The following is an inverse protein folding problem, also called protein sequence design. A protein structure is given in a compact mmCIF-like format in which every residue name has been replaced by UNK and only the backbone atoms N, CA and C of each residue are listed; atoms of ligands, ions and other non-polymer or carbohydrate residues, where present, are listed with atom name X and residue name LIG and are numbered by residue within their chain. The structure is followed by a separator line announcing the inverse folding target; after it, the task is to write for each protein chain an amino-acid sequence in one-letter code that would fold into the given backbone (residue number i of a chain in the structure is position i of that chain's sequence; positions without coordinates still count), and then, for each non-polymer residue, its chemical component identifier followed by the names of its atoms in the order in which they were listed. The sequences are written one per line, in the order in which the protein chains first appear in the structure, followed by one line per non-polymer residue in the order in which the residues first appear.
data_IF_500121120665
#
_entry.id   IF_500121120665
#
_cell.length_a   1.000
_cell.length_b   1.000
_cell.length_c   1.000
_cell.angle_alpha   90.00
_cell.angle_beta   90.00
_cell.angle_gamma   90.00
#
_symmetry.space_group_name_H-M   'P 1'
#
loop_
_entity.id
_entity.type
_entity.pdbx_description
1 polymer ?
#
# COMPACT_ATOMS: atom_id res chain seq x y z
N UNK A 1 22.81 6.32 -14.57
CA UNK A 1 23.38 5.83 -15.33
C UNK A 1 23.67 4.53 -14.30
N UNK A 2 23.97 3.08 -14.15
CA UNK A 2 23.97 2.49 -13.75
C UNK A 2 25.27 1.66 -14.07
N UNK A 3 26.28 1.83 -13.02
CA UNK A 3 27.78 1.55 -13.32
C UNK A 3 28.27 0.11 -13.81
N UNK A 4 27.43 -0.54 -14.44
CA UNK A 4 27.53 -2.10 -14.40
C UNK A 4 26.76 -2.15 -15.98
N UNK A 5 26.01 -0.84 -17.20
CA UNK A 5 25.44 -1.42 -18.08
C UNK A 5 24.83 -2.75 -18.47
N UNK A 6 23.89 -3.26 -17.38
CA UNK A 6 22.94 -4.03 -17.53
C UNK A 6 21.45 -3.57 -17.52
N UNK A 7 20.81 -3.38 -18.98
CA UNK A 7 19.85 -2.86 -19.46
C UNK A 7 18.62 -3.65 -17.82
N UNK A 8 17.90 -2.91 -17.24
CA UNK A 8 16.84 -3.26 -16.58
C UNK A 8 16.34 -4.12 -17.05
N UNK A 9 16.33 -5.18 -16.56
CA UNK A 9 15.62 -6.79 -16.94
C UNK A 9 14.34 -6.91 -16.23
N UNK A 10 13.18 -5.97 -16.92
CA UNK A 10 11.90 -5.80 -16.04
C UNK A 10 11.22 -5.74 -17.46
N UNK A 11 10.73 -6.51 -17.82
CA UNK A 11 9.58 -6.33 -18.72
C UNK A 11 8.56 -5.23 -18.36
N UNK A 12 8.35 -4.36 -19.41
CA UNK A 12 7.44 -2.96 -19.58
C UNK A 12 6.21 -3.78 -19.60
N UNK A 13 5.40 -4.08 -19.03
CA UNK A 13 3.78 -4.83 -18.97
C UNK A 13 3.96 -6.18 -18.19
N UNK A 14 2.32 -6.80 -18.40
CA UNK A 14 1.87 -7.73 -18.11
C UNK A 14 2.33 -8.65 -18.49
N UNK A 15 2.99 -9.74 -17.39
CA UNK A 15 3.34 -10.96 -17.66
C UNK A 15 2.27 -11.94 -17.88
N UNK A 16 2.13 -12.64 -19.61
CA UNK A 16 0.63 -13.03 -19.60
C UNK A 16 0.17 -14.76 -19.24
N UNK A 17 1.77 -15.00 -18.98
CA UNK A 17 1.90 -16.47 -17.69
C UNK A 17 1.69 -16.23 -16.55
N UNK A 18 2.26 -15.31 -16.21
CA UNK A 18 2.33 -15.38 -14.87
C UNK A 18 0.43 -14.28 -14.45
N UNK A 19 0.48 -13.89 -15.47
CA UNK A 19 -1.25 -13.21 -15.21
C UNK A 19 -2.41 -14.33 -15.22
N UNK A 20 -2.60 -15.35 -16.04
CA UNK A 20 -3.09 -16.29 -16.49
C UNK A 20 -2.52 -17.22 -14.65
N UNK A 21 -1.50 -17.83 -14.20
CA UNK A 21 -1.81 -18.52 -13.27
C UNK A 21 -2.20 -17.53 -12.05
N UNK A 22 -1.68 -16.17 -12.08
CA UNK A 22 -2.79 -15.41 -10.84
C UNK A 22 -4.23 -15.69 -10.99
N UNK A 23 -4.59 -15.29 -12.04
CA UNK A 23 -5.87 -15.52 -12.32
C UNK A 23 -6.88 -17.09 -12.09
N UNK A 24 -6.00 -17.82 -11.97
CA UNK A 24 -6.49 -18.95 -11.86
C UNK A 24 -6.15 -19.18 -10.38
N UNK A 25 -5.69 -18.79 -9.45
CA UNK A 25 -5.43 -18.70 -8.26
C UNK A 25 -6.20 -17.93 -7.38
N UNK A 26 -6.65 -16.83 -7.73
CA UNK A 26 -7.58 -15.54 -7.41
C UNK A 26 -9.25 -16.51 -7.62
N UNK A 27 -9.56 -17.27 -8.63
CA UNK A 27 -10.65 -17.97 -9.25
C UNK A 27 -10.37 -19.41 -8.25
N UNK A 28 -9.52 -19.99 -8.18
CA UNK A 28 -9.93 -21.11 -7.22
C UNK A 28 -9.71 -20.82 -5.68
N UNK A 29 -9.21 -19.48 -5.19
CA UNK A 29 -9.50 -18.77 -3.97
C UNK A 29 -11.31 -18.70 -3.67
N UNK A 30 -11.82 -18.30 -3.97
CA UNK A 30 -13.19 -17.81 -4.64
C UNK A 30 -14.24 -19.04 -4.30
N UNK A 31 -14.01 -19.98 -5.66
CA UNK A 31 -14.85 -21.10 -5.49
C UNK A 31 -14.69 -21.54 -4.24
N UNK A 32 -13.22 -21.85 -3.53
CA UNK A 32 -12.94 -22.62 -2.53
C UNK A 32 -13.26 -22.03 -0.83
N UNK A 33 -13.42 -20.42 -1.01
CA UNK A 33 -14.11 -19.79 -0.13
C UNK A 33 -15.84 -19.78 -0.05
N UNK A 34 -16.81 -19.94 -1.38
CA UNK A 34 -17.75 -20.88 -1.21
C UNK A 34 -17.92 -22.38 -1.01
N UNK A 35 -17.39 -22.97 -1.38
CA UNK A 35 -17.18 -24.24 -1.09
C UNK A 35 -17.55 -25.11 0.15
N UNK A 36 -16.77 -23.84 0.93
CA UNK A 36 -16.32 -24.03 2.38
C UNK A 36 -17.38 -23.08 3.58
N UNK A 37 -18.51 -22.93 2.51
CA UNK A 37 -19.98 -22.13 3.26
C UNK A 37 -20.08 -20.97 3.55
N UNK A 38 -18.15 -20.36 3.11
CA UNK A 38 -18.27 -18.69 3.74
C UNK A 38 -18.96 -17.76 2.44
N UNK A 39 -19.23 -16.90 2.81
CA UNK A 39 -19.97 -15.67 2.41
C UNK A 39 -17.99 -15.09 1.63
N UNK A 40 -18.47 -14.72 0.19
CA UNK A 40 -17.32 -14.69 -0.95
C UNK A 40 -17.67 -12.76 -0.47
N UNK A 41 -18.33 -12.17 -0.15
CA UNK A 41 -18.28 -10.28 0.47
C UNK A 41 -16.95 -10.18 0.99
N UNK A 42 -16.55 -10.95 1.89
CA UNK A 42 -15.29 -10.31 2.63
C UNK A 42 -14.12 -10.78 2.00
N UNK A 43 -13.93 -11.75 1.12
CA UNK A 43 -12.94 -11.67 0.78
C UNK A 43 -12.67 -10.97 -0.66
N UNK A 44 -14.11 -10.59 -1.24
CA UNK A 44 -13.80 -9.41 -2.20
C UNK A 44 -13.74 -8.44 -1.88
N UNK A 45 -13.99 -7.97 -0.54
CA UNK A 45 -13.31 -6.76 -0.06
C UNK A 45 -11.86 -6.72 0.64
N UNK A 46 -11.51 -7.75 0.89
CA UNK A 46 -10.03 -8.19 0.87
C UNK A 46 -8.96 -8.32 -0.31
N UNK A 47 -9.58 -8.78 -1.42
CA UNK A 47 -8.97 -8.34 -3.02
C UNK A 47 -8.81 -7.04 -3.32
N UNK A 48 -9.85 -6.56 -2.71
CA UNK A 48 -10.26 -4.72 -3.45
C UNK A 48 -9.35 -4.17 -2.38
N UNK A 49 -9.26 -4.37 -1.37
CA UNK A 49 -8.08 -3.77 -0.32
C UNK A 49 -6.78 -3.87 -0.89
N UNK A 50 -6.23 -4.91 -1.07
CA UNK A 50 -4.88 -6.07 -1.09
C UNK A 50 -4.37 -4.53 -2.59
N UNK A 51 -5.79 -4.61 -3.77
CA UNK A 51 -5.41 -4.20 -5.13
C UNK A 51 -5.20 -2.57 -4.97
N UNK A 52 -5.84 -2.01 -3.62
CA UNK A 52 -5.89 -0.50 -3.34
C UNK A 52 -4.56 -0.34 -2.73
N UNK A 53 -4.21 -0.95 -2.15
CA UNK A 53 -2.78 -1.27 -1.46
C UNK A 53 -1.39 -0.93 -2.30
N UNK A 54 -1.55 -1.89 -3.55
CA UNK A 54 -1.01 -2.16 -4.14
C UNK A 54 -1.05 -0.75 -5.30
N UNK A 55 -1.89 -0.75 -5.66
CA UNK A 55 -2.05 0.76 -6.43
C UNK A 55 -1.04 1.82 -5.85
N UNK A 56 -2.25 2.38 -4.54
CA UNK A 56 -1.36 3.51 -3.91
C UNK A 56 0.11 3.69 -3.56
N UNK A 57 1.34 2.35 -3.33
CA UNK A 57 2.43 2.02 -3.56
C UNK A 57 3.28 2.83 -4.48
N UNK A 58 2.80 2.84 -5.51
CA UNK A 58 3.59 3.59 -6.61
C UNK A 58 3.39 4.35 -6.63
N UNK A 59 2.93 5.51 -5.79
CA UNK A 59 2.51 6.97 -5.68
C UNK A 59 3.21 6.99 -4.51
N UNK A 60 3.93 6.72 -3.88
CA UNK A 60 4.84 6.65 -2.57
C UNK A 60 5.99 7.33 -3.30
N UNK A 61 6.58 8.20 -3.01
CA UNK A 61 7.99 8.82 -3.06
C UNK A 61 9.37 8.05 -2.15
N UNK A 62 9.78 7.37 -2.62
CA UNK A 62 10.60 6.30 -1.96
C UNK A 62 12.03 6.13 -2.46
N UNK A 63 13.19 6.55 -1.98
CA UNK A 63 14.22 6.56 -3.06
C UNK A 63 15.59 5.49 -1.67
N UNK A 64 16.20 4.83 -2.23
CA UNK A 64 17.24 4.03 -1.68
C UNK A 64 18.45 4.65 -1.40
N UNK A 65 19.33 4.04 -1.31
CA UNK A 65 20.75 4.62 -0.69
C UNK A 65 21.01 6.25 -1.45
N UNK A 66 20.72 6.13 -2.60
CA UNK A 66 20.85 7.59 -3.26
C UNK A 66 20.22 8.43 -2.74
N UNK A 67 18.93 8.28 -2.02
CA UNK A 67 18.29 9.23 -1.67
C UNK A 67 18.60 9.82 -0.17
N UNK A 68 18.74 8.71 0.60
CA UNK A 68 19.65 9.14 1.62
C UNK A 68 20.77 9.74 1.41
N UNK A 69 21.51 9.68 0.95
CA UNK A 69 22.81 11.01 0.09
C UNK A 69 22.23 12.30 -0.33
N UNK A 70 20.85 12.54 -0.36
CA UNK A 70 20.76 13.61 -1.30
C UNK A 70 20.25 13.77 -2.54
N UNK A 71 21.06 12.48 -3.14
CA UNK A 71 21.20 12.77 -4.86
C UNK A 71 20.27 12.27 -5.80
N UNK A 72 19.03 11.80 -4.87
CA UNK A 72 17.75 11.38 -5.76
C UNK A 72 16.47 11.90 -4.99
N UNK A 73 15.55 12.02 -5.66
CA UNK A 73 14.19 12.68 -5.14
C UNK A 73 12.89 11.87 -4.54
N UNK A 74 13.18 11.95 -3.06
CA UNK A 74 12.41 10.64 -2.28
C UNK A 74 13.02 10.57 -0.87
N UNK A 75 12.32 10.00 -0.05
CA UNK A 75 12.32 9.50 1.36
C UNK A 75 13.13 8.37 1.39
N UNK A 76 14.67 8.80 2.27
CA UNK A 76 15.35 7.82 2.72
C UNK A 76 15.28 6.47 3.32
N UNK A 77 14.14 6.28 2.70
CA UNK A 77 13.60 4.37 3.38
C UNK A 77 13.04 3.61 2.46
N UNK A 78 12.57 2.62 2.80
CA UNK A 78 11.97 1.38 2.00
C UNK A 78 10.72 2.02 1.36
N UNK A 79 10.23 1.65 0.07
CA UNK A 79 8.84 1.73 0.13
C UNK A 79 7.87 1.26 0.90
N UNK A 80 8.50 -0.15 1.40
CA UNK A 80 7.82 -1.29 2.18
C UNK A 80 7.44 -0.43 3.98
N UNK A 81 8.40 0.49 4.30
CA UNK A 81 8.42 0.52 5.93
C UNK A 81 7.48 1.75 5.88
N UNK A 82 7.58 2.88 4.46
CA UNK A 82 6.62 3.94 4.23
C UNK A 82 5.47 3.70 4.67
N UNK A 83 5.08 2.59 3.02
CA UNK A 83 3.51 2.49 2.55
C UNK A 83 3.43 1.86 4.30
N UNK A 84 4.15 0.72 5.39
CA UNK A 84 3.60 -0.07 6.20
C UNK A 84 3.08 1.65 7.51
N UNK A 85 3.73 2.26 6.92
CA UNK A 85 3.57 3.22 8.09
C UNK A 85 2.18 3.61 7.98
N UNK A 86 2.12 4.37 6.98
CA UNK A 86 0.60 4.87 6.18
C UNK A 86 -0.35 3.56 6.20
N UNK A 87 -0.19 2.97 6.34
CA UNK A 87 -1.27 1.70 6.19
C UNK A 87 -1.84 1.07 7.51
N UNK A 88 -0.39 1.09 8.47
CA UNK A 88 -0.68 1.18 9.96
C UNK A 88 -1.22 2.28 10.31
N UNK A 89 -1.29 3.68 9.84
CA UNK A 89 -1.62 5.18 10.53
C UNK A 89 -3.81 4.88 10.24
N UNK A 90 -3.48 4.59 8.48
CA UNK A 90 -4.66 4.58 8.25
C UNK A 90 -5.70 3.43 8.93
N UNK A 91 -5.49 2.27 8.85
CA UNK A 91 -5.96 0.88 9.84
C UNK A 91 -6.37 1.31 11.04
N UNK A 92 -5.37 1.98 11.84
CA UNK A 92 -5.72 2.70 13.19
C UNK A 92 -6.88 3.54 13.19
N UNK A 93 -6.56 4.54 12.05
CA UNK A 93 -7.59 5.95 11.97
C UNK A 93 -8.90 5.31 11.66
N UNK A 94 -8.92 4.07 10.45
CA UNK A 94 -10.19 3.61 9.61
C UNK A 94 -10.86 2.76 11.42
N UNK A 95 -10.17 1.56 11.89
CA UNK A 95 -10.94 1.47 13.24
C UNK A 95 -11.07 1.68 14.10
N UNK A 96 -10.55 3.02 14.76
CA UNK A 96 -11.41 3.81 15.37
C UNK A 96 -12.72 4.74 14.90
N UNK A 97 -12.68 4.99 13.70
CA UNK A 97 -13.61 5.72 13.31
C UNK A 97 -14.96 4.35 13.03
N UNK A 98 -14.24 3.83 12.98
CA UNK A 98 -15.92 2.55 12.77
C UNK A 98 -16.20 2.22 14.51
N UNK A 99 -15.15 1.78 15.43
CA UNK A 99 -15.57 1.99 16.65
C UNK A 99 -16.61 2.95 17.37
N UNK A 100 -16.65 4.39 16.68
CA UNK A 100 -17.15 5.33 17.21
C UNK A 100 -18.74 5.00 16.83
N UNK A 101 -18.91 4.88 15.30
CA UNK A 101 -19.52 4.90 14.45
C UNK A 101 -20.57 4.06 13.75
N UNK A 102 -19.89 2.82 13.94
CA UNK A 102 -20.33 1.15 13.51
C UNK A 102 -20.57 1.65 11.75
N UNK A 103 -20.15 3.27 11.18
CA UNK A 103 -20.56 3.42 10.09
C UNK A 103 -19.13 2.97 8.88
N UNK A 104 -19.30 1.91 7.96
CA UNK A 104 -18.39 1.57 7.05
C UNK A 104 -17.55 2.38 6.36
N UNK A 105 -18.68 3.29 5.43
CA UNK A 105 -17.93 4.30 5.13
C UNK A 105 -17.22 5.51 5.74
N UNK A 106 -17.86 5.81 6.78
CA UNK A 106 -16.64 7.09 7.54
C UNK A 106 -15.95 5.58 7.91
N UNK A 107 -15.79 4.83 8.64
CA UNK A 107 -14.53 4.13 8.95
C UNK A 107 -13.19 3.94 7.52
N UNK A 108 -13.70 3.51 6.25
CA UNK A 108 -12.80 3.79 5.23
C UNK A 108 -12.08 5.21 5.44
N UNK A 109 -13.21 6.25 5.17
CA UNK A 109 -12.57 7.35 4.98
C UNK A 109 -11.80 7.74 5.80
N UNK A 110 -11.90 7.36 7.17
CA UNK A 110 -11.11 7.96 8.36
C UNK A 110 -9.83 6.89 8.23
N UNK A 111 -9.90 5.73 7.56
CA UNK A 111 -8.43 5.29 7.31
C UNK A 111 -7.88 5.48 5.98
N UNK A 112 -8.58 6.20 5.10
CA UNK A 112 -7.83 6.82 3.99
C UNK A 112 -7.34 8.05 4.10
N UNK A 113 -7.96 8.81 5.35
CA UNK A 113 -7.38 10.17 5.78
C UNK A 113 -6.16 10.00 6.64
N UNK A 114 -6.10 9.08 7.59
CA UNK A 114 -5.09 9.10 8.71
C UNK A 114 -4.09 8.05 7.45
N UNK A 115 -3.92 7.22 6.83
CA UNK A 115 -2.88 7.13 5.72
C UNK A 115 -2.77 8.10 4.91
N UNK A 116 -3.13 9.12 4.52
CA UNK A 116 -3.24 10.61 3.89
C UNK A 116 -2.22 11.26 4.41
N UNK A 117 -3.10 11.67 5.82
CA UNK A 117 -2.07 12.97 6.83
C UNK A 117 -0.67 12.01 7.42
N UNK A 118 -0.39 11.14 7.56
CA UNK A 118 1.07 10.28 7.72
C UNK A 118 1.87 10.33 6.73
N UNK A 119 1.53 10.50 5.64
CA UNK A 119 2.13 10.99 4.35
C UNK A 119 2.62 12.49 4.12
N UNK A 120 1.62 12.81 4.07
CA UNK A 120 1.61 14.32 4.53
C UNK A 120 2.67 14.84 5.33
N UNK A 121 3.09 14.37 6.69
CA UNK A 121 3.50 14.64 7.81
C UNK A 121 4.89 14.29 7.18
N UNK A 122 4.83 13.11 6.34
CA UNK A 122 6.55 12.46 6.51
C UNK A 122 7.07 12.95 5.55
N UNK A 123 6.64 13.35 4.14
CA UNK A 123 7.17 14.36 3.28
C UNK A 123 7.17 15.85 3.31
N UNK A 124 6.63 16.13 4.35
CA UNK A 124 6.79 17.77 4.66
C UNK A 124 7.79 17.87 5.92
N UNK A 125 8.05 16.77 6.85
CA UNK A 125 9.32 16.81 7.14
C UNK A 125 10.73 16.33 6.80
N UNK A 126 10.82 15.40 5.80
CA UNK A 126 12.21 15.23 5.31
C UNK A 126 12.32 16.47 4.14
N UNK A 127 11.01 17.20 3.89
CA UNK A 127 11.74 18.38 3.13
C UNK A 127 11.96 19.46 4.03
N UNK A 128 11.61 19.37 4.66
CA UNK A 128 12.27 20.19 6.22
C UNK A 128 13.57 19.91 6.31
N UNK A 129 13.93 18.87 6.70
CA UNK A 129 15.15 17.79 6.92
C UNK A 129 16.32 18.75 5.65
N UNK A 130 15.69 18.33 4.62
CA UNK A 130 16.41 18.36 3.01
C UNK A 130 16.91 20.00 2.81
N UNK A 131 15.83 20.63 2.65
CA UNK A 131 16.52 21.96 2.67
C UNK A 131 16.91 22.58 3.87
N UNK A 132 16.15 22.90 4.88
CA UNK A 132 17.25 23.63 5.69
C UNK A 132 18.12 22.59 6.77
N UNK A 133 18.32 21.55 6.80
CA UNK A 133 19.38 20.77 7.42
C UNK A 133 20.26 20.35 6.39
N UNK A 134 19.97 20.68 5.39
CA UNK A 134 21.06 19.74 4.40
C UNK A 134 21.74 20.66 3.15
N UNK A 135 20.48 21.55 2.78
CA UNK A 135 20.50 22.81 1.84
C UNK A 135 20.51 21.57 0.40
N UNK A 136 19.82 20.89 0.38
CA UNK A 136 19.43 19.94 -0.89
C UNK A 136 18.23 20.29 -1.19
N UNK A 137 18.31 21.17 -2.89
CA UNK A 137 17.06 21.63 -3.32
C UNK A 137 15.34 20.61 -3.63
N UNK A 138 14.73 20.74 -3.62
CA UNK A 138 13.71 19.75 -4.32
C UNK A 138 13.72 20.15 -5.91
N UNK A 139 14.30 18.95 -6.40
CA UNK A 139 14.08 19.28 -7.82
C UNK A 139 14.27 17.59 -8.60
N UNK A 140 13.24 17.50 -9.53
CA UNK A 140 12.79 16.46 -10.20
C UNK A 140 13.70 16.46 -11.16
N UNK A 141 14.03 15.22 -11.78
CA UNK A 141 15.14 14.69 -12.89
C UNK A 141 14.39 14.58 -14.10
N UNK A 142 12.94 14.09 -14.01
CA UNK A 142 12.13 13.52 -15.30
C UNK A 142 11.53 14.72 -15.82
N UNK A 143 11.24 15.77 -15.14
CA UNK A 143 10.14 16.81 -15.74
C UNK A 143 11.35 18.53 -15.75
N UNK A 144 11.25 18.91 -15.79
CA UNK A 144 11.88 20.37 -16.71
C UNK A 144 11.13 21.88 -15.31
N UNK A 145 9.83 21.46 -14.97
CA UNK A 145 8.85 22.56 -14.57
C UNK A 145 8.06 21.58 -13.58
N UNK A 146 8.00 22.10 -12.65
CA UNK A 146 6.94 21.34 -11.48
C UNK A 146 5.54 21.35 -12.23
N UNK A 147 5.24 20.00 -12.47
CA UNK A 147 3.41 20.19 -12.93
C UNK A 147 2.50 21.12 -11.92
N UNK A 148 2.45 20.91 -10.71
CA UNK A 148 1.50 21.93 -9.89
C UNK A 148 1.87 23.04 -9.48
N UNK A 149 3.25 23.51 -9.06
CA UNK A 149 3.79 24.29 -9.12
C UNK A 149 3.82 26.09 -10.03
N UNK A 150 4.67 25.12 -10.90
CA UNK A 150 5.37 26.02 -11.84
C UNK A 150 6.59 26.19 -11.69
N UNK A 151 7.71 25.51 -10.52
CA UNK A 151 8.82 25.68 -10.38
C UNK A 151 10.03 25.09 -11.24
N UNK A 152 10.78 25.80 -12.20
CA UNK A 152 11.68 24.93 -12.67
C UNK A 152 13.01 24.27 -12.06
N UNK A 153 13.16 23.28 -12.75
CA UNK A 153 13.90 22.35 -11.87
C UNK A 153 15.50 22.07 -12.29
N UNK A 154 16.03 22.40 -13.76
CA UNK A 154 17.38 22.27 -14.55
C UNK A 154 18.19 23.00 -13.81
N UNK A 155 18.00 24.36 -12.87
CA UNK A 155 19.11 25.48 -12.69
C UNK A 155 19.15 25.02 -11.16
N UNK A 156 18.51 23.77 -10.24
CA UNK A 156 19.47 23.44 -9.27
C UNK A 156 19.67 21.63 -9.49
N UNK A 157 19.66 20.98 -10.95
CA UNK A 157 19.81 19.55 -10.75
C UNK A 157 21.51 19.86 -10.91
N UNK A 158 22.10 19.22 -10.20
CA UNK A 158 23.40 18.57 -10.22
C UNK A 158 23.40 17.82 -11.70
N UNK A 159 24.76 17.76 -11.90
CA UNK A 159 25.14 17.15 -13.37
C UNK A 159 25.13 15.37 -13.34
N UNK A 160 24.51 14.83 -13.80
CA UNK A 160 24.66 13.15 -13.91
C UNK A 160 23.10 12.42 -12.62
N UNK A 161 22.76 13.14 -11.82
CA UNK A 161 21.82 12.57 -10.64
C UNK A 161 20.33 12.64 -11.65
N UNK A 162 19.40 11.96 -11.10
CA UNK A 162 17.85 11.58 -11.13
C UNK A 162 17.08 13.03 -10.17
N UNK A 163 17.91 13.75 -9.66
CA UNK A 163 17.31 15.08 -9.07
C UNK A 163 17.73 15.20 -7.73
N UNK A 164 16.77 15.76 -6.69
CA UNK A 164 17.34 16.11 -5.44
C UNK A 164 16.10 16.32 -4.41
N UNK A 165 16.18 16.07 -3.17
CA UNK A 165 15.15 16.75 -2.09
C UNK A 165 13.72 16.04 -2.86
N UNK A 166 12.51 16.09 -2.19
CA UNK A 166 11.31 15.87 -2.50
C UNK A 166 10.62 17.01 -3.33
N UNK A 167 10.08 16.92 -4.45
CA UNK A 167 9.41 17.92 -5.42
C UNK A 167 8.13 18.01 -4.76
N UNK A 168 7.57 19.19 -5.47
CA UNK A 168 6.15 19.21 -4.84
C UNK A 168 4.73 18.19 -5.83
N UNK A 169 5.31 17.42 -7.01
CA UNK A 169 4.55 16.46 -7.46
C UNK A 169 4.40 15.49 -6.73
N UNK A 170 5.93 14.93 -6.34
CA UNK A 170 6.48 13.73 -5.44
C UNK A 170 5.72 13.77 -4.04
N UNK A 171 5.44 15.11 -3.49
CA UNK A 171 4.67 15.24 -2.03
C UNK A 171 3.40 14.58 -2.31
N UNK A 172 2.61 15.09 -2.94
CA UNK A 172 1.11 14.99 -3.84
C UNK A 172 0.59 13.82 -4.23
N UNK A 173 1.99 13.18 -4.93
CA UNK A 173 1.78 11.67 -5.09
C UNK A 173 1.79 10.86 -4.50
N UNK A 174 2.75 10.88 -3.35
CA UNK A 174 2.76 10.62 -1.80
C UNK A 174 1.74 10.34 -0.99
N UNK A 175 0.98 11.97 -0.80
CA UNK A 175 -0.34 11.61 -0.09
C UNK A 175 -1.41 10.73 -0.89
N UNK A 176 -1.31 10.96 -2.14
CA UNK A 176 -2.68 10.22 -2.74
C UNK A 176 -2.11 8.69 -2.71
N UNK A 177 -1.28 8.32 -2.56
CA UNK A 177 -0.54 6.80 -2.50
C UNK A 177 -0.96 6.74 -1.07
N UNK A 178 -1.21 7.50 -0.21
CA UNK A 178 -0.88 6.95 1.17
C UNK A 178 -2.50 6.87 1.86
N UNK A 179 -3.30 7.81 1.09
CA UNK A 179 -5.00 8.05 1.01
C UNK A 179 -5.47 6.54 0.55
N UNK A 180 -4.95 6.46 -0.56
CA UNK A 180 -5.46 4.71 -0.84
C UNK A 180 -4.85 3.49 -0.26
N UNK A 181 -3.93 3.66 -0.31
CA UNK A 181 -3.34 2.41 0.92
C UNK A 181 -3.97 2.12 1.72
N UNK A 182 -4.09 3.57 2.76
CA UNK A 182 -4.80 3.66 3.80
C UNK A 182 -6.80 3.17 3.78
N UNK A 183 -6.87 3.13 2.90
CA UNK A 183 -8.29 2.95 2.92
C UNK A 183 -8.19 1.31 2.60
N UNK A 184 -7.44 0.72 1.72
CA UNK A 184 -7.29 -0.20 1.16
C UNK A 184 -7.24 -1.58 2.77
N UNK A 185 -6.08 -0.67 3.69
CA UNK A 185 -5.88 -1.48 4.64
C UNK A 185 -7.07 -1.67 5.34
N UNK A 186 -7.46 -0.59 5.91
CA UNK A 186 -9.13 -0.53 6.18
C UNK A 186 -9.87 -1.34 5.90
N UNK A 187 -10.19 -1.29 4.70
CA UNK A 187 -11.06 -2.19 4.32
C UNK A 187 -10.85 -3.59 4.51
N UNK A 188 -9.35 -4.20 4.07
CA UNK A 188 -9.22 -5.76 4.80
C UNK A 188 -9.72 -5.79 6.47
N UNK A 189 -9.15 -4.63 7.05
CA UNK A 189 -9.57 -4.84 8.46
C UNK A 189 -11.11 -5.19 8.94
N UNK A 190 -11.80 -4.27 8.15
CA UNK A 190 -13.26 -4.42 8.23
C UNK A 190 -13.68 -6.01 7.92
N UNK A 191 -13.58 -6.53 7.05
CA UNK A 191 -14.13 -7.28 6.16
C UNK A 191 -13.82 -8.68 7.03
N UNK A 192 -12.15 -8.75 7.80
CA UNK A 192 -11.88 -9.61 8.59
C UNK A 192 -12.58 -9.71 10.02
N UNK A 193 -12.75 -8.58 10.21
CA UNK A 193 -13.56 -8.07 11.65
C UNK A 193 -14.46 -8.69 11.84
N UNK A 194 -15.43 -8.52 10.29
CA UNK A 194 -16.78 -9.13 10.26
C UNK A 194 -16.77 -10.77 9.94
N UNK A 195 -15.48 -11.32 9.51
CA UNK A 195 -15.44 -12.39 9.53
C UNK A 195 -15.38 -13.35 10.86
N UNK A 196 -14.62 -12.63 11.33
CA UNK A 196 -14.18 -12.77 12.78
C UNK A 196 -15.21 -12.73 14.12
N UNK A 197 -16.28 -11.49 13.69
CA UNK A 197 -17.30 -11.94 14.94
C UNK A 197 -18.62 -13.02 14.48
N UNK A 198 -18.18 -13.06 13.31
CA UNK A 198 -19.35 -14.22 12.60
C UNK A 198 -19.10 -15.59 12.99
N UNK A 199 -17.61 -15.77 12.88
CA UNK A 199 -17.03 -16.99 13.31
C UNK A 199 -16.10 -17.88 14.52
N UNK A 200 -16.01 -16.53 15.28
CA UNK A 200 -15.06 -16.54 16.51
C UNK A 200 -16.43 -17.02 17.85
N UNK A 201 -17.42 -16.83 17.80
CA UNK A 201 -18.18 -16.94 18.97
C UNK A 201 -18.70 -18.45 18.69
N UNK A 202 -18.84 -18.71 17.36
CA UNK A 202 -19.49 -20.17 17.38
C UNK A 202 -18.27 -20.89 17.72
N UNK A 203 -17.35 -21.39 17.01
CA UNK A 203 -16.07 -22.06 17.63
C UNK A 203 -15.32 -22.44 19.21
N UNK A 204 -15.55 -20.66 19.42
CA UNK A 204 -15.07 -21.11 21.35
C UNK A 204 -16.09 -21.01 21.82
N UNK A 205 -17.74 -20.94 21.77
CA UNK A 205 -18.43 -21.42 22.51
C UNK A 205 -18.42 -20.23 23.11
N UNK A 206 -18.20 -19.18 23.59
CA UNK A 206 -18.64 -18.22 24.72
C UNK A 206 -19.07 -16.67 23.63
N UNK A 207 -19.64 -16.13 24.96
CA UNK A 207 -20.42 -14.69 24.96
C UNK A 207 -19.18 -14.08 23.55
N UNK A 208 -19.90 -13.63 23.05
CA UNK A 208 -19.44 -12.21 21.57
C UNK A 208 -18.51 -10.86 22.25
N UNK A 209 -19.44 -10.61 23.04
CA UNK A 209 -18.52 -9.31 24.47
C UNK A 209 -16.89 -10.21 25.09
N UNK A 210 -17.19 -11.62 25.68
CA UNK A 210 -15.79 -11.70 25.95
C UNK A 210 -14.71 -12.35 24.48
N UNK A 211 -14.99 -12.28 23.34
CA UNK A 211 -14.68 -12.25 22.51
C UNK A 211 -13.85 -11.33 21.38
N UNK A 212 -14.61 -10.34 21.38
CA UNK A 212 -14.23 -8.63 20.78
C UNK A 212 -13.11 -8.53 21.43
N UNK A 213 -12.10 -8.66 21.97
CA UNK A 213 -10.56 -7.92 22.15
C UNK A 213 -9.59 -9.20 21.67
N UNK A 214 -10.85 -10.70 21.17
CA UNK A 214 -9.60 -11.57 20.24
C UNK A 214 -9.85 -11.13 18.39
N UNK A 215 -11.10 -11.25 18.16
CA UNK A 215 -11.46 -10.21 16.78
C UNK A 215 -10.88 -9.60 16.52
N UNK A 216 -10.92 -8.10 17.53
CA UNK A 216 -9.98 -7.05 16.76
C UNK A 216 -8.55 -7.15 16.74
N UNK A 217 -7.85 -7.82 17.45
CA UNK A 217 -6.58 -8.30 17.77
C UNK A 217 -6.04 -9.08 16.36
N UNK A 218 -7.12 -10.04 16.28
CA UNK A 218 -6.76 -10.91 14.72
C UNK A 218 -6.72 -10.08 13.59
N UNK A 219 -8.03 -9.70 13.72
CA UNK A 219 -8.19 -8.48 12.06
C UNK A 219 -7.29 -7.59 12.43
N UNK A 220 -6.91 -7.03 13.26
CA UNK A 220 -5.78 -5.94 13.30
C UNK A 220 -4.51 -6.48 12.83
N UNK A 221 -4.13 -7.74 13.23
CA UNK A 221 -2.62 -8.87 13.16
C UNK A 221 -2.68 -9.08 11.42
N UNK A 222 -3.51 -9.45 11.02
CA UNK A 222 -4.15 -9.79 9.84
C UNK A 222 -3.95 -8.76 8.20
N UNK A 223 -4.39 -7.67 9.10
CA UNK A 223 -4.70 -6.71 8.03
C UNK A 223 -3.76 -5.82 8.16
N UNK A 224 -2.49 -5.79 8.86
CA UNK A 224 -0.99 -5.38 8.87
C UNK A 224 -0.65 -6.07 8.18
N UNK A 225 -0.41 -7.85 8.45
CA UNK A 225 0.06 -9.09 7.51
C UNK A 225 -0.04 -8.75 5.85
N UNK A 226 -1.07 -8.38 5.72
CA UNK A 226 -1.75 -8.02 4.34
C UNK A 226 -1.03 -6.64 3.40
N UNK A 227 -0.86 -6.11 4.16
CA UNK A 227 -0.72 -4.60 4.17
C UNK A 227 1.05 -4.44 4.09
N UNK A 228 1.93 -5.15 4.76
CA UNK A 228 2.89 -5.47 4.28
C UNK A 228 3.75 -6.13 3.03
N UNK A 229 2.40 -7.24 3.29
CA UNK A 229 2.54 -8.36 1.57
C UNK A 229 2.33 -7.70 0.66
N UNK A 230 1.45 -7.07 0.55
CA UNK A 230 1.35 -6.34 -0.77
C UNK A 230 2.12 -4.65 -0.80
N UNK A 231 2.30 -4.06 0.06
CA UNK A 231 3.32 -3.00 -0.08
C UNK A 231 4.74 -3.56 -0.42
N UNK A 232 5.28 -5.31 0.14
CA UNK A 232 6.62 -5.74 -0.72
C UNK A 232 6.17 -6.33 -2.12
N UNK A 233 5.65 -6.71 -2.33
CA UNK A 233 4.98 -7.17 -3.73
C UNK A 233 4.69 -6.12 -4.92
N UNK A 234 4.55 -4.55 -4.33
CA UNK A 234 4.54 -3.51 -4.82
C UNK A 234 5.72 -3.09 -5.12
N UNK A 235 6.77 -3.00 -4.30
CA UNK A 235 7.75 -2.13 -4.22
C UNK A 235 8.96 -2.98 -5.08
N UNK A 236 8.21 -4.19 -5.17
CA UNK A 236 9.78 -4.54 -5.81
C UNK A 236 9.71 -4.84 -7.57
N UNK A 237 8.51 -4.10 -7.82
CA UNK A 237 8.04 -3.07 -8.92
C UNK A 237 8.24 -1.96 -9.71
N UNK A 238 8.32 -1.24 -8.39
CA UNK A 238 8.80 -0.03 -8.85
C UNK A 238 10.02 0.27 -8.84
N UNK A 239 11.50 -0.33 -8.67
CA UNK A 239 12.62 -0.84 -9.09
C UNK A 239 13.53 0.58 -8.44
N UNK A 240 13.22 1.52 -7.76
CA UNK A 240 14.12 2.56 -6.91
C UNK A 240 13.41 3.88 -7.91
N UNK A 241 12.62 4.32 -8.50
CA UNK A 241 12.04 5.54 -9.18
C UNK A 241 10.93 6.10 -8.06
N UNK A 242 10.94 7.60 -8.31
CA UNK A 242 11.30 7.74 -7.20
C UNK A 242 10.65 9.74 -7.43
N UNK A 243 10.18 10.18 -8.18
CA UNK A 243 9.66 11.23 -8.61
C UNK A 243 8.39 11.44 -9.02
N UNK A 244 7.60 10.23 -8.76
CA UNK A 244 6.43 10.27 -8.71
C UNK A 244 5.19 9.98 -9.81
N UNK A 245 4.17 10.85 -9.67
CA UNK A 245 3.17 10.01 -10.80
C UNK A 245 3.47 10.29 -12.24
N UNK A 246 4.57 11.01 -12.63
CA UNK A 246 5.17 11.22 -14.13
C UNK A 246 6.17 9.76 -14.52
N UNK A 247 6.40 9.38 -13.36
CA UNK A 247 7.81 8.29 -13.78
C UNK A 247 6.78 6.80 -14.11
N UNK A 248 8.40 6.30 -15.01
CA UNK A 248 8.11 5.42 -15.86
C UNK A 248 7.45 3.65 -15.23
N UNK A 249 7.97 3.61 -14.05
CA UNK A 249 6.83 2.75 -12.94
C UNK A 249 5.50 2.74 -13.07
N UNK A 250 4.80 3.76 -13.35
CA UNK A 250 3.44 4.07 -13.44
C UNK A 250 2.96 2.52 -14.76
N UNK A 251 3.61 2.45 -15.73
CA UNK A 251 3.49 1.62 -16.78
C UNK A 251 3.30 0.06 -16.15
N UNK A 252 3.56 -0.42 -15.03
CA UNK A 252 4.10 -1.94 -14.40
C UNK A 252 2.97 -1.82 -13.16
N UNK A 253 1.78 -0.47 -12.95
CA UNK A 253 0.95 -0.72 -12.21
C UNK A 253 -0.27 -1.62 -12.39
N UNK A 254 -0.21 -2.21 -13.44
CA UNK A 254 -1.59 -3.06 -13.31
C UNK A 254 -0.97 -4.50 -13.44
N UNK A 255 0.73 -4.73 -13.61
CA UNK A 255 1.24 -5.91 -12.95
C UNK A 255 1.19 -6.20 -11.74
N UNK A 256 1.23 -4.90 -10.88
CA UNK A 256 1.11 -4.77 -9.50
C UNK A 256 -0.07 -5.17 -8.31
N UNK A 257 -0.86 -4.78 -9.80
CA UNK A 257 -2.70 -4.66 -9.11
C UNK A 257 -3.05 -6.19 -8.90
N UNK A 258 -2.96 -6.53 -10.32
CA UNK A 258 -3.17 -8.23 -10.51
C UNK A 258 -2.34 -9.04 -9.14
N UNK A 259 -1.19 -8.56 -9.06
CA UNK A 259 0.05 -9.05 -8.05
C UNK A 259 -0.68 -9.15 -6.79
N UNK A 260 -0.99 -7.97 -6.02
CA UNK A 260 -1.65 -7.85 -5.22
C UNK A 260 -3.07 -7.96 -5.05
N UNK A 261 -3.57 -8.14 -5.62
CA UNK A 261 -4.88 -8.96 -5.63
C UNK A 261 -5.22 -10.43 -5.83
N UNK A 262 -4.13 -11.18 -6.38
CA UNK A 262 -4.23 -12.84 -6.70
C UNK A 262 -3.32 -12.79 -4.90
N UNK A 263 -2.30 -12.42 -4.57
CA UNK A 263 -1.65 -12.44 -2.98
C UNK A 263 -3.10 -12.38 -2.26
N UNK A 264 -3.68 -11.25 -1.79
CA UNK A 264 -4.97 -10.97 -0.75
C UNK A 264 -6.01 -12.03 -1.17
N UNK A 265 -6.28 -12.59 -2.46
CA UNK A 265 -6.88 -13.72 -2.61
C UNK A 265 -6.78 -15.07 -1.64
N UNK A 266 -5.35 -15.35 -2.29
CA UNK A 266 -4.95 -16.43 -1.64
C UNK A 266 -4.78 -16.52 0.22
N UNK A 267 -4.08 -14.99 0.70
CA UNK A 267 -3.82 -14.99 1.99
C UNK A 267 -5.07 -14.20 3.05
N UNK A 268 -6.23 -14.29 2.02
CA UNK A 268 -7.32 -13.82 2.22
C UNK A 268 -8.52 -15.10 2.64
N UNK A 269 -8.29 -15.90 1.69
CA UNK A 269 -8.99 -17.80 1.96
C UNK A 269 -8.65 -18.13 3.44
N UNK A 270 -6.85 -17.90 3.44
CA UNK A 270 -5.86 -18.43 4.66
C UNK A 270 -6.88 -17.91 5.82
N UNK A 271 -7.05 -16.36 5.66
CA UNK A 271 -6.90 -15.63 6.82
C UNK A 271 -8.68 -16.36 7.77
N UNK A 272 -9.39 -16.33 6.68
CA UNK A 272 -10.56 -17.19 6.47
C UNK A 272 -10.99 -18.33 7.43
N UNK A 273 -10.15 -18.90 6.66
CA UNK A 273 -10.11 -21.12 7.41
C UNK A 273 -9.88 -20.94 9.16
N UNK A 274 -9.15 -20.20 9.53
CA UNK A 274 -9.35 -19.72 11.28
C UNK A 274 -10.23 -20.28 11.60
N UNK A 275 -11.46 -19.64 11.38
CA UNK A 275 -12.71 -19.50 11.56
C UNK A 275 -13.83 -20.39 10.82
N UNK A 276 -13.20 -21.53 10.39
CA UNK A 276 -13.65 -22.27 9.52
C UNK A 276 -14.15 -23.36 10.65
N UNK A 277 -15.95 -23.39 10.59
CA UNK A 277 -16.53 -24.59 11.71
C UNK A 277 -17.01 -26.00 10.82
N UNK A 278 -15.80 -26.93 10.69
CA UNK A 278 -16.55 -28.33 10.46
C UNK A 278 -17.70 -29.01 11.04
N UNK A 279 -18.00 -28.13 11.80
CA UNK A 279 -18.86 -29.35 12.52
C UNK A 279 -18.39 -30.58 13.32
N UNK A 280 -17.93 -30.77 14.05
CA UNK A 280 -17.12 -32.00 14.45
C UNK A 280 -17.73 -31.62 16.21
#
# INVERSE_FOLDING_TARGET
MSALGGKAAGGEGINPTGSVVGIVILLVSIAATYALGFSIVPLIGIIIGGALIGFGVHFVPVGGAPAAMGQAPGIATGVAMLAAGAGLAGLFGGAWAYEATGDFAVAVAGGAVGGGLMMAITCLMVNATYVFAMGIPAASGKVAKDPITGDTFPEYKSQGTEGHGLPFVSFFGGVIGGFIAGLGGTLIYIELLDVYHAGLPTIMQADPAAIEPLAVSLAGIFAIGFFLVNAVLAAYNITGTIEGPHDPKFKRVPRAVIGCAVASAFCGLISMLIVLNTGM
#
